data_IF_130922070407
#
_entry.id   IF_130922070407
#
_cell.length_a   1.000
_cell.length_b   1.000
_cell.length_c   1.000
_cell.angle_alpha   90.00
_cell.angle_beta   90.00
_cell.angle_gamma   90.00
#
_symmetry.space_group_name_H-M   'P 1'
#
loop_
_entity.id
_entity.type
_entity.pdbx_description
1 polymer ?
#
# COMPACT_ATOMS: atom_id res chain seq x y z
N UNK A 1 -28.98 17.07 8.84
CA UNK A 1 -27.57 16.60 8.73
C UNK A 1 -27.45 16.72 10.61
N UNK A 2 -27.37 16.45 11.42
CA UNK A 2 -26.71 16.11 12.61
C UNK A 2 -26.31 17.59 13.06
N UNK A 3 -26.84 18.64 14.34
CA UNK A 3 -26.37 19.73 14.57
C UNK A 3 -24.79 19.40 15.61
N UNK A 4 -24.62 18.47 16.01
CA UNK A 4 -23.79 17.81 16.56
C UNK A 4 -22.88 16.49 16.87
N UNK A 5 -21.64 16.21 16.64
CA UNK A 5 -20.99 14.74 16.82
C UNK A 5 -20.25 15.10 17.85
N UNK A 6 -20.17 13.60 18.34
CA UNK A 6 -19.22 13.38 19.82
C UNK A 6 -18.57 12.18 19.54
N UNK A 7 -17.54 12.09 19.96
CA UNK A 7 -16.70 10.90 20.15
C UNK A 7 -15.91 10.95 21.42
N UNK A 8 -15.92 10.36 22.26
CA UNK A 8 -15.53 10.19 23.66
C UNK A 8 -15.28 11.82 23.96
N UNK A 9 -14.66 12.59 24.44
CA UNK A 9 -14.23 13.68 24.41
C UNK A 9 -13.70 14.66 23.22
N UNK A 10 -14.19 14.19 22.57
CA UNK A 10 -14.03 15.12 20.65
C UNK A 10 -15.66 15.22 20.38
N UNK A 11 -15.48 16.99 20.26
CA UNK A 11 -17.09 17.25 19.54
C UNK A 11 -16.71 18.36 18.66
N UNK A 12 -18.03 18.31 17.99
CA UNK A 12 -18.18 18.98 16.54
C UNK A 12 -19.53 19.50 16.98
N UNK A 13 -19.74 20.95 16.80
CA UNK A 13 -20.91 21.57 16.90
C UNK A 13 -20.99 22.32 14.85
N UNK A 14 -22.36 21.95 14.38
CA UNK A 14 -22.70 22.60 13.21
C UNK A 14 -23.63 23.65 13.67
N UNK A 15 -23.03 25.09 13.25
CA UNK A 15 -24.36 25.86 13.16
C UNK A 15 -24.53 26.71 12.17
N UNK A 16 -25.52 26.84 11.81
CA UNK A 16 -26.25 27.15 10.32
C UNK A 16 -26.32 28.47 10.07
N UNK A 17 -26.18 29.21 11.42
CA UNK A 17 -26.44 31.06 11.83
C UNK A 17 -24.98 31.41 12.59
N UNK A 18 -24.74 32.24 11.79
CA UNK A 18 -23.70 33.10 13.00
C UNK A 18 -24.28 33.62 13.94
N UNK A 19 -25.93 34.30 14.02
CA UNK A 19 -26.35 34.83 15.52
C UNK A 19 -26.28 33.83 16.09
N UNK A 20 -26.24 32.58 16.36
CA UNK A 20 -26.70 31.75 17.17
C UNK A 20 -25.73 30.74 17.39
N UNK A 21 -23.98 31.17 17.15
CA UNK A 21 -23.13 30.51 17.37
C UNK A 21 -22.84 30.59 18.86
N UNK A 22 -22.77 32.04 19.68
CA UNK A 22 -22.33 32.91 20.51
C UNK A 22 -23.63 32.26 21.35
N UNK A 23 -24.40 32.11 20.94
CA UNK A 23 -25.83 31.35 22.14
C UNK A 23 -25.48 29.79 22.18
N UNK A 24 -25.42 29.11 21.36
CA UNK A 24 -25.25 27.55 21.71
C UNK A 24 -24.01 27.52 22.59
N UNK A 25 -22.54 28.39 22.31
CA UNK A 25 -21.72 28.26 22.95
C UNK A 25 -21.82 28.29 24.83
N UNK A 26 -23.09 29.59 24.95
CA UNK A 26 -23.48 29.89 26.32
C UNK A 26 -24.19 28.81 26.93
N UNK A 27 -25.29 28.06 25.98
CA UNK A 27 -25.65 26.78 26.72
C UNK A 27 -24.61 25.69 26.85
N UNK A 28 -23.63 25.74 26.12
CA UNK A 28 -22.40 24.37 26.68
C UNK A 28 -21.34 25.22 27.72
N UNK A 29 -21.78 26.04 27.98
CA UNK A 29 -21.00 26.92 29.18
C UNK A 29 -21.27 26.60 30.49
N UNK A 30 -22.62 26.51 30.26
CA UNK A 30 -23.78 26.19 31.19
C UNK A 30 -23.87 25.03 31.64
N UNK A 31 -24.19 24.25 30.77
CA UNK A 31 -23.90 22.39 30.73
C UNK A 31 -22.68 22.19 31.21
N UNK A 32 -21.44 22.43 30.67
CA UNK A 32 -20.49 22.19 31.62
C UNK A 32 -19.77 22.46 33.00
N UNK A 33 -20.48 23.54 32.99
CA UNK A 33 -20.73 24.05 34.77
C UNK A 33 -21.29 23.35 35.48
N UNK A 34 -22.57 22.98 34.75
CA UNK A 34 -23.32 21.55 35.59
C UNK A 34 -23.41 20.69 35.86
N UNK A 35 -22.04 20.08 35.21
CA UNK A 35 -22.10 18.82 35.07
C UNK A 35 -20.44 18.58 35.42
N UNK A 36 -19.93 20.00 35.81
CA UNK A 36 -18.12 19.44 36.29
C UNK A 36 -17.29 19.41 35.57
N UNK A 37 -17.70 19.31 34.20
CA UNK A 37 -16.30 18.87 33.27
C UNK A 37 -16.30 20.15 32.18
N UNK A 38 -14.87 19.97 32.32
CA UNK A 38 -14.51 21.78 31.84
C UNK A 38 -14.14 21.97 30.20
N UNK A 39 -13.87 22.23 29.04
CA UNK A 39 -14.04 22.77 28.04
C UNK A 39 -12.45 22.98 28.25
N UNK A 40 -11.38 22.40 27.24
CA UNK A 40 -10.05 23.46 27.19
C UNK A 40 -9.67 23.92 26.04
N UNK A 41 -10.19 25.28 26.19
CA UNK A 41 -10.23 26.72 25.38
C UNK A 41 -9.33 26.58 24.15
N UNK A 42 -7.65 25.88 24.64
CA UNK A 42 -6.77 25.97 23.85
C UNK A 42 -6.67 24.91 22.72
N UNK A 43 -7.80 23.86 23.31
CA UNK A 43 -8.28 22.85 22.26
C UNK A 43 -9.25 22.91 21.03
N UNK A 44 -9.79 24.16 21.50
CA UNK A 44 -10.91 24.74 21.09
C UNK A 44 -11.16 25.00 19.39
N UNK A 45 -11.38 25.00 18.55
CA UNK A 45 -11.74 25.70 16.75
C UNK A 45 -12.88 26.14 16.66
N UNK A 46 -12.49 27.32 15.77
CA UNK A 46 -13.59 27.59 14.92
C UNK A 46 -13.08 27.14 12.93
N UNK A 47 -14.07 27.22 12.71
CA UNK A 47 -14.13 26.70 11.10
C UNK A 47 -15.19 27.67 10.44
N UNK A 48 -14.67 28.70 9.82
CA UNK A 48 -16.24 28.89 8.97
C UNK A 48 -15.49 29.73 7.33
N UNK A 49 -16.53 29.76 6.66
CA UNK A 49 -16.35 30.16 5.43
C UNK A 49 -16.86 31.67 5.34
N UNK A 50 -17.39 32.20 6.30
CA UNK A 50 -17.93 33.50 6.60
C UNK A 50 -16.79 34.22 7.64
N UNK A 51 -16.83 35.51 8.08
CA UNK A 51 -16.33 36.17 9.01
C UNK A 51 -17.80 36.16 9.95
N UNK A 52 -17.04 35.59 11.07
CA UNK A 52 -17.82 35.66 12.30
C UNK A 52 -17.37 36.62 13.55
N UNK A 53 -18.30 36.27 14.40
CA UNK A 53 -17.66 37.21 15.35
C UNK A 53 -16.64 36.72 16.40
N UNK A 54 -15.81 37.52 17.33
CA UNK A 54 -15.16 36.82 18.02
C UNK A 54 -16.06 35.85 19.16
N UNK A 55 -15.32 34.69 19.24
CA UNK A 55 -15.93 33.79 20.03
C UNK A 55 -15.15 33.74 21.07
N UNK A 56 -16.15 33.47 22.49
CA UNK A 56 -14.97 32.92 23.15
C UNK A 56 -15.77 31.89 24.21
N UNK A 57 -14.54 30.92 24.93
CA UNK A 57 -15.07 30.04 25.81
C UNK A 57 -14.30 30.04 27.43
N UNK A 58 -15.18 30.47 28.10
CA UNK A 58 -15.09 30.82 29.62
C UNK A 58 -13.89 32.22 30.01
N UNK A 59 -14.37 32.97 28.54
CA UNK A 59 -13.71 34.42 28.43
C UNK A 59 -12.66 34.51 28.34
N UNK A 60 -11.98 32.97 27.14
CA UNK A 60 -10.70 32.92 26.40
C UNK A 60 -10.98 32.98 25.20
N UNK A 61 -10.73 33.35 23.94
CA UNK A 61 -10.82 33.66 22.65
C UNK A 61 -10.62 32.61 21.77
N UNK A 62 -11.68 32.04 21.67
CA UNK A 62 -11.48 30.67 20.61
C UNK A 62 -10.56 30.85 19.19
N UNK A 63 -9.66 30.31 18.83
CA UNK A 63 -9.17 30.02 17.59
C UNK A 63 -9.55 29.82 16.81
N UNK A 64 -9.85 31.31 15.56
CA UNK A 64 -9.83 30.66 14.10
C UNK A 64 -8.82 30.06 13.22
N UNK A 65 -9.89 29.00 12.63
CA UNK A 65 -8.54 28.01 12.16
C UNK A 65 -9.46 27.93 10.36
N UNK A 66 -8.14 27.95 9.63
CA UNK A 66 -8.64 27.42 7.92
C UNK A 66 -9.00 25.69 8.20
N UNK A 67 -8.50 24.91 8.75
CA UNK A 67 -8.33 23.36 8.87
C UNK A 67 -8.29 23.09 10.55
N UNK A 68 -9.18 22.10 10.62
CA UNK A 68 -9.19 21.62 11.70
C UNK A 68 -9.21 19.85 12.19
N UNK A 69 -8.61 19.04 12.67
CA UNK A 69 -8.35 17.55 12.77
C UNK A 69 -9.53 17.30 13.17
N UNK A 70 -10.92 16.17 13.07
CA UNK A 70 -11.56 15.87 13.86
C UNK A 70 -11.58 14.06 13.40
N UNK A 71 -11.05 13.43 14.53
CA UNK A 71 -11.25 11.98 14.20
C UNK A 71 -10.19 11.34 13.66
N UNK A 72 -8.90 12.54 13.28
CA UNK A 72 -7.80 12.20 12.16
C UNK A 72 -8.32 12.41 10.80
N UNK A 73 -9.49 13.43 10.47
CA UNK A 73 -9.71 14.22 9.37
C UNK A 73 -9.26 15.27 9.18
N UNK A 74 -8.53 15.92 8.29
CA UNK A 74 -8.47 17.50 8.39
C UNK A 74 -10.29 17.78 7.47
N UNK A 75 -10.71 18.69 8.02
CA UNK A 75 -11.59 19.29 8.15
C UNK A 75 -11.51 20.87 7.84
N UNK A 76 -12.11 21.13 6.40
CA UNK A 76 -11.82 22.98 6.29
C UNK A 76 -13.29 23.15 5.86
N UNK A 77 -13.42 24.68 6.08
CA UNK A 77 -15.11 25.15 5.70
C UNK A 77 -15.80 24.46 4.75
N UNK A 78 -14.65 24.01 3.76
CA UNK A 78 -15.04 23.57 2.31
C UNK A 78 -15.56 22.11 2.22
N UNK A 79 -15.26 21.28 3.39
CA UNK A 79 -15.82 19.72 4.13
C UNK A 79 -14.10 19.18 4.24
N UNK A 80 -14.00 17.79 3.92
CA UNK A 80 -12.65 17.11 4.52
C UNK A 80 -12.25 17.25 2.89
N UNK A 81 -10.97 17.33 3.50
CA UNK A 81 -10.03 17.71 2.68
C UNK A 81 -9.14 16.29 2.70
N UNK A 82 -9.64 15.22 1.93
CA UNK A 82 -9.41 13.86 1.55
C UNK A 82 -7.96 13.72 1.03
N UNK A 83 -7.30 14.83 -0.01
CA UNK A 83 -5.65 14.73 -0.28
C UNK A 83 -5.57 15.12 0.49
N UNK A 84 -5.43 16.04 1.48
CA UNK A 84 -4.18 16.22 2.32
C UNK A 84 -4.36 14.97 3.65
N UNK A 85 -5.74 14.49 3.84
CA UNK A 85 -5.58 13.37 4.26
C UNK A 85 -4.56 11.81 4.12
N UNK A 86 -4.92 11.51 3.04
CA UNK A 86 -3.87 10.92 2.08
C UNK A 86 -2.42 11.16 2.20
N UNK A 87 -2.22 12.29 1.98
CA UNK A 87 -1.11 13.07 1.89
C UNK A 87 -0.20 12.83 3.14
N UNK A 88 -0.70 13.14 4.21
CA UNK A 88 -0.67 13.56 5.61
C UNK A 88 -0.35 11.84 6.16
N UNK A 89 -1.38 11.03 6.09
CA UNK A 89 -1.28 9.71 6.53
C UNK A 89 0.23 8.92 5.89
N UNK A 90 0.15 8.94 4.52
CA UNK A 90 1.09 8.39 3.73
C UNK A 90 2.79 8.89 4.43
N UNK A 91 2.37 10.33 4.21
CA UNK A 91 3.77 10.92 4.87
C UNK A 91 4.30 10.33 6.22
N UNK A 92 3.19 10.34 7.19
CA UNK A 92 3.60 9.76 8.70
C UNK A 92 4.19 8.20 8.58
N UNK A 93 3.24 7.02 7.47
CA UNK A 93 3.54 5.57 7.30
C UNK A 93 5.34 5.91 6.77
N UNK A 94 5.46 6.95 5.93
CA UNK A 94 7.05 6.72 5.22
C UNK A 94 7.65 7.44 6.46
N UNK A 95 7.39 8.07 7.34
CA UNK A 95 8.25 8.23 8.62
C UNK A 95 8.48 7.59 9.46
N UNK A 96 7.19 6.77 9.89
CA UNK A 96 7.34 5.25 10.67
C UNK A 96 8.37 4.37 10.16
N UNK A 97 8.40 4.43 8.82
CA UNK A 97 9.44 3.40 8.23
C UNK A 97 10.96 4.13 8.60
N UNK A 98 11.48 5.02 8.25
CA UNK A 98 12.24 5.42 8.65
C UNK A 98 12.69 5.48 10.09
N UNK A 99 12.21 5.72 11.06
CA UNK A 99 12.51 5.19 12.56
C UNK A 99 12.71 4.30 12.73
N UNK A 100 11.91 2.90 12.10
CA UNK A 100 11.72 1.95 12.08
C UNK A 100 13.26 1.13 11.57
N UNK A 101 13.55 1.82 10.34
CA UNK A 101 14.72 1.40 9.67
C UNK A 101 15.81 1.42 10.39
N UNK A 102 16.38 2.61 11.64
CA UNK A 102 17.47 2.51 12.51
C UNK A 102 17.11 1.00 13.52
N UNK A 103 16.49 0.38 13.07
CA UNK A 103 16.23 -1.05 14.25
C UNK A 103 15.94 -2.33 13.14
N UNK A 104 15.89 -2.30 11.77
CA UNK A 104 15.09 -3.02 10.91
C UNK A 104 16.22 -3.71 10.46
N UNK A 105 17.68 -3.31 10.35
CA UNK A 105 19.01 -3.49 9.09
C UNK A 105 19.02 -5.20 9.41
N UNK A 106 18.61 -5.81 10.35
CA UNK A 106 18.65 -7.04 10.80
C UNK A 106 16.88 -7.90 10.14
N UNK A 107 16.29 -7.13 9.51
CA UNK A 107 15.28 -7.78 9.65
C UNK A 107 15.15 -7.85 7.88
N UNK A 108 14.96 -9.24 7.66
CA UNK A 108 14.29 -9.59 6.28
C UNK A 108 13.19 -8.89 5.64
N UNK A 109 13.32 -9.01 4.34
CA UNK A 109 12.23 -8.44 3.43
C UNK A 109 10.77 -9.15 3.85
N UNK A 110 10.57 -10.41 3.92
CA UNK A 110 9.57 -11.07 4.95
C UNK A 110 8.73 -10.28 5.81
N UNK A 111 9.92 -9.52 6.80
CA UNK A 111 9.01 -9.11 8.24
C UNK A 111 8.59 -7.73 7.79
N UNK A 112 9.45 -7.28 7.14
CA UNK A 112 9.52 -6.13 6.87
C UNK A 112 8.11 -5.97 5.96
N UNK A 113 7.07 -7.13 5.10
CA UNK A 113 6.19 -7.20 4.39
C UNK A 113 5.42 -7.33 5.50
N UNK A 114 5.51 -8.11 6.43
CA UNK A 114 4.61 -8.70 7.51
C UNK A 114 4.16 -7.08 8.60
N UNK A 115 4.96 -6.74 8.52
CA UNK A 115 4.70 -5.20 9.54
C UNK A 115 4.46 -4.04 8.79
N UNK A 116 4.66 -4.09 7.01
CA UNK A 116 4.07 -2.79 6.10
C UNK A 116 2.45 -3.31 6.48
N UNK A 117 1.84 -4.41 5.88
CA UNK A 117 0.67 -5.10 5.57
C UNK A 117 -0.02 -4.97 7.36
N UNK A 118 0.40 -5.09 8.28
CA UNK A 118 0.06 -5.47 9.54
C UNK A 118 -0.15 -3.60 10.48
N UNK A 119 0.38 -2.96 10.38
CA UNK A 119 0.56 -1.99 11.07
C UNK A 119 0.68 -0.43 9.96
N UNK A 120 1.88 -0.33 8.66
CA UNK A 120 2.23 0.75 8.16
C UNK A 120 0.72 0.81 7.09
N UNK A 121 -0.31 -0.08 6.58
CA UNK A 121 -0.75 0.03 5.22
C UNK A 121 -2.38 0.27 5.97
N UNK A 122 -2.59 0.22 7.47
CA UNK A 122 -3.52 0.34 7.91
C UNK A 122 -3.52 2.08 8.28
N UNK A 123 -2.47 2.65 9.03
CA UNK A 123 -2.26 4.06 8.79
C UNK A 123 -2.67 4.57 7.69
N UNK A 124 -2.48 4.33 6.51
CA UNK A 124 -3.17 5.65 5.38
C UNK A 124 -4.65 4.78 4.70
N UNK A 125 -5.00 3.46 5.12
CA UNK A 125 -6.00 2.94 4.67
C UNK A 125 -7.33 3.13 5.27
N UNK A 126 -7.24 4.09 6.71
CA UNK A 126 -8.48 4.50 7.39
C UNK A 126 -8.92 5.54 6.61
N UNK A 127 -10.29 5.13 6.48
CA UNK A 127 -10.83 6.69 5.95
C UNK A 127 -11.12 6.16 4.15
N UNK A 128 -10.35 4.80 3.65
CA UNK A 128 -10.09 4.85 2.55
C UNK A 128 -11.10 4.66 1.60
N UNK A 129 -12.76 3.77 1.78
CA UNK A 129 -13.81 4.01 1.31
C UNK A 129 -14.14 5.26 0.56
N UNK A 130 -14.16 6.00 1.87
CA UNK A 130 -13.94 7.80 1.61
C UNK A 130 -12.82 8.44 0.72
N UNK A 131 -11.94 8.45 0.87
CA UNK A 131 -11.11 8.67 -0.07
C UNK A 131 -10.97 8.36 -1.50
N UNK A 132 -11.60 7.03 -1.86
CA UNK A 132 -11.66 6.31 -2.98
C UNK A 132 -12.86 7.30 -3.73
N UNK A 133 -14.14 7.34 -2.90
CA UNK A 133 -14.92 7.68 -3.78
C UNK A 133 -14.73 9.49 -4.08
N UNK A 134 -14.37 9.68 -3.47
CA UNK A 134 -13.83 11.53 -3.51
C UNK A 134 -12.66 11.26 -5.00
N UNK A 135 -11.90 10.35 -4.56
CA UNK A 135 -10.63 9.83 -5.71
C UNK A 135 -11.15 9.69 -7.42
N UNK A 136 -12.69 8.93 -6.94
CA UNK A 136 -12.76 8.86 -8.83
C UNK A 136 -13.04 10.24 -9.66
N UNK A 137 -13.18 11.31 -9.10
CA UNK A 137 -13.30 12.78 -9.51
C UNK A 137 -11.94 13.42 -9.19
N UNK A 138 -11.14 13.43 -8.51
CA UNK A 138 -9.78 14.00 -8.57
C UNK A 138 -8.89 13.23 -8.73
N UNK A 139 -8.95 11.97 -9.66
CA UNK A 139 -7.47 11.11 -9.73
C UNK A 139 -6.29 11.62 -9.76
N UNK A 140 -5.90 13.01 -10.39
CA UNK A 140 -4.86 13.65 -10.30
C UNK A 140 -3.91 13.83 -9.03
N UNK A 141 -4.98 14.24 -8.01
CA UNK A 141 -4.31 14.53 -6.73
C UNK A 141 -4.41 13.33 -5.90
N UNK A 142 -5.48 12.35 -6.21
CA UNK A 142 -4.95 10.80 -5.17
C UNK A 142 -3.42 10.13 -5.87
N UNK A 143 -3.32 10.43 -7.46
CA UNK A 143 -1.90 9.83 -7.79
C UNK A 143 -0.37 10.80 -7.07
N UNK A 144 -0.82 12.18 -6.84
CA UNK A 144 -0.31 12.93 -6.19
C UNK A 144 -0.06 12.72 -4.85
N UNK A 145 -0.96 12.51 -4.07
CA UNK A 145 -1.05 12.79 -2.48
C UNK A 145 -0.42 10.86 -2.60
N UNK A 146 -0.46 9.63 -3.48
CA UNK A 146 0.18 8.53 -3.39
C UNK A 146 1.90 8.44 -3.48
N UNK A 147 2.00 9.49 -4.36
CA UNK A 147 3.38 8.97 -4.68
C UNK A 147 4.88 8.85 -3.87
N UNK A 148 4.31 9.55 -2.27
CA UNK A 148 5.36 8.61 -1.84
C UNK A 148 5.48 7.21 -1.22
N UNK A 149 4.18 6.36 -1.66
CA UNK A 149 4.30 4.70 -1.52
C UNK A 149 5.26 3.97 -1.96
N UNK A 150 6.29 4.68 -2.78
CA UNK A 150 7.30 3.59 -3.67
C UNK A 150 8.21 3.67 -2.82
N UNK A 151 8.33 4.41 -1.85
CA UNK A 151 9.43 4.74 -0.95
C UNK A 151 9.13 3.41 0.11
N UNK A 152 7.82 3.00 0.49
CA UNK A 152 7.30 2.33 1.58
C UNK A 152 7.88 0.79 0.47
N UNK A 153 7.36 0.36 -0.24
CA UNK A 153 8.27 -0.36 -1.20
C UNK A 153 9.79 -0.48 -1.03
N UNK A 154 10.68 0.29 -1.49
CA UNK A 154 11.84 0.61 -1.57
C UNK A 154 12.42 0.37 -0.28
N UNK A 155 11.84 0.53 1.21
CA UNK A 155 11.63 0.07 2.87
C UNK A 155 11.39 -1.39 2.47
N UNK A 156 10.75 -1.88 1.61
CA UNK A 156 10.33 -3.69 1.60
C UNK A 156 11.89 -4.41 1.44
N UNK A 157 11.91 -3.75 0.18
CA UNK A 157 12.93 -4.35 -0.61
C UNK A 157 14.35 -3.80 -0.14
N UNK A 158 14.93 -2.80 0.46
CA UNK A 158 15.98 -2.40 0.12
C UNK A 158 16.83 -1.77 -0.43
N UNK A 159 16.24 -1.90 -1.83
CA UNK A 159 16.59 -1.26 -3.03
C UNK A 159 15.57 -0.53 -3.99
N UNK A 160 16.34 0.52 -4.18
CA UNK A 160 15.65 1.82 -4.58
C UNK A 160 15.16 1.65 -6.44
N UNK A 161 14.35 1.86 -6.87
CA UNK A 161 13.75 2.28 -8.43
C UNK A 161 12.84 0.87 -8.99
N UNK A 162 12.91 0.26 -8.30
CA UNK A 162 11.56 -1.13 -9.02
C UNK A 162 10.36 -1.08 -8.34
N UNK A 163 9.94 -0.33 -7.23
CA UNK A 163 8.85 -0.05 -6.51
C UNK A 163 7.58 -1.23 -6.54
N UNK A 164 7.26 -0.78 -8.33
CA UNK A 164 6.00 -1.69 -8.52
C UNK A 164 6.25 -3.39 -9.09
N UNK A 165 7.55 -3.55 -9.13
CA UNK A 165 8.09 -4.98 -9.67
C UNK A 165 8.14 -5.13 -7.65
N UNK A 166 8.72 -4.46 -7.09
CA UNK A 166 8.46 -4.92 -5.86
C UNK A 166 7.36 -5.33 -5.21
N UNK A 167 6.38 -4.81 -5.06
CA UNK A 167 5.27 -4.70 -4.90
C UNK A 167 4.39 -5.89 -5.48
N UNK A 168 4.29 -6.06 -6.81
CA UNK A 168 3.90 -7.09 -7.53
C UNK A 168 4.69 -8.61 -6.79
N UNK A 169 5.86 -8.65 -6.28
CA UNK A 169 6.53 -9.83 -5.76
C UNK A 169 5.85 -9.95 -4.67
N UNK A 170 5.95 -8.69 -3.70
CA UNK A 170 5.00 -8.48 -2.50
C UNK A 170 4.25 -9.44 -2.27
N UNK A 171 3.10 -9.46 -3.34
CA UNK A 171 1.82 -9.64 -3.62
C UNK A 171 0.60 -8.62 -3.39
N UNK A 172 1.46 -7.25 -3.14
CA UNK A 172 0.51 -5.91 -2.87
C UNK A 172 0.36 -5.31 -4.12
N UNK A 173 -0.93 -5.12 -4.27
CA UNK A 173 -1.53 -4.07 -5.52
C UNK A 173 -1.08 -2.75 -5.53
N UNK A 174 -1.62 -2.05 -6.84
CA UNK A 174 -1.31 -0.62 -6.51
C UNK A 174 -2.42 -0.28 -5.69
N UNK A 175 -1.93 1.77 -4.94
CA UNK A 175 -2.82 2.26 -3.94
C UNK A 175 -4.06 1.98 -4.87
N UNK A 176 -4.44 2.50 -5.79
CA UNK A 176 -6.03 2.41 -6.34
C UNK A 176 -7.05 1.26 -6.65
N UNK A 177 -6.17 0.18 -7.14
CA UNK A 177 -6.61 -0.92 -6.88
C UNK A 177 -7.33 -1.61 -5.12
N UNK A 178 -6.38 -1.13 -4.26
CA UNK A 178 -6.51 -1.35 -2.58
C UNK A 178 -7.51 -0.69 -2.37
N UNK A 179 -7.69 0.93 -2.66
CA UNK A 179 -8.46 1.43 -2.31
C UNK A 179 -10.11 1.34 -3.00
N UNK A 180 -10.16 0.72 -4.30
CA UNK A 180 -11.25 -0.02 -4.53
C UNK A 180 -11.86 -1.08 -4.14
N UNK A 181 -10.87 -1.80 -3.19
CA UNK A 181 -10.52 -3.04 -2.76
C UNK A 181 -11.55 -3.06 -1.33
N UNK A 182 -10.86 -2.41 -0.77
CA UNK A 182 -11.74 -1.41 0.59
C UNK A 182 -13.32 -0.27 0.40
N UNK A 183 -13.50 -0.32 -0.99
CA UNK A 183 -14.73 0.30 -0.94
C UNK A 183 -15.48 -0.58 -1.65
N UNK A 184 -15.04 -1.63 -2.34
CA UNK A 184 -15.89 -2.56 -2.33
C UNK A 184 -16.68 -3.55 -1.19
N UNK A 185 -15.56 -3.39 -0.07
CA UNK A 185 -16.06 -4.20 0.86
C UNK A 185 -16.96 -3.41 1.63
N UNK A 186 -16.31 -2.60 2.15
CA UNK A 186 -17.51 -0.78 2.48
C UNK A 186 -19.01 -1.04 2.19
N UNK A 187 -19.38 -1.21 0.99
CA UNK A 187 -20.73 -1.53 0.36
C UNK A 187 -21.27 -2.58 1.12
N UNK A 188 -20.57 -3.19 1.38
CA UNK A 188 -21.15 -4.92 2.52
C UNK A 188 -21.70 -3.97 3.83
N UNK A 189 -20.88 -3.20 4.77
CA UNK A 189 -21.03 -2.81 5.40
C UNK A 189 -22.59 -1.83 5.64
N UNK A 190 -22.46 -0.50 4.01
CA UNK A 190 -23.39 0.16 3.63
C UNK A 190 -24.73 -0.90 3.77
N UNK A 191 -24.79 -1.49 3.46
CA UNK A 191 -26.04 -2.24 2.80
C UNK A 191 -26.25 -3.13 4.15
N UNK A 192 -25.78 -3.51 4.85
CA UNK A 192 -25.96 -3.72 6.52
C UNK A 192 -26.48 -2.90 7.40
N UNK A 193 -26.65 -1.67 7.29
CA UNK A 193 -26.80 -0.19 8.38
C UNK A 193 -28.27 -0.37 8.12
N UNK A 194 -29.35 -0.46 8.88
CA UNK A 194 -30.04 -0.05 8.98
C UNK A 194 -30.67 1.18 8.35
N UNK A 195 -31.84 1.55 8.09
CA UNK A 195 -32.48 3.00 7.08
C UNK A 195 -32.44 4.04 8.25
N UNK A 196 -32.54 4.07 9.33
CA UNK A 196 -32.34 5.03 10.61
C UNK A 196 -31.45 5.19 10.75
N UNK A 197 -29.87 4.72 9.97
CA UNK A 197 -28.71 5.13 10.35
C UNK A 197 -28.34 6.70 10.16
N UNK A 198 -27.57 7.63 10.47
CA UNK A 198 -27.48 8.84 10.13
C UNK A 198 -27.06 9.06 8.86
N UNK A 199 -25.83 8.30 8.71
CA UNK A 199 -25.18 7.96 7.36
C UNK A 199 -26.22 7.53 6.22
N UNK A 200 -26.68 6.50 6.73
CA UNK A 200 -27.68 6.03 5.12
C UNK A 200 -28.78 7.45 5.48
N UNK A 201 -29.86 8.44 5.90
CA UNK A 201 -30.12 9.20 5.79
C UNK A 201 -29.20 10.26 5.70
N UNK A 202 -27.71 10.75 5.35
CA UNK A 202 -27.95 11.63 4.73
C UNK A 202 -27.25 10.93 3.41
N UNK A 203 -26.91 10.05 2.82
CA UNK A 203 -26.48 9.73 1.30
C UNK A 203 -27.57 9.14 0.89
N UNK A 204 -28.90 9.31 1.62
CA UNK A 204 -30.56 9.23 0.79
C UNK A 204 -30.49 10.94 0.45
N UNK A 205 -30.28 11.63 0.88
CA UNK A 205 -30.00 13.45 1.30
C UNK A 205 -29.75 13.71 -0.36
N UNK A 206 -30.06 13.54 -1.08
CA UNK A 206 -29.51 14.58 -2.51
C UNK A 206 -29.13 15.46 -2.63
N UNK A 207 -27.61 16.05 -2.27
CA UNK A 207 -27.58 17.14 -2.29
C UNK A 207 -26.59 18.04 -3.67
N UNK A 208 -27.00 18.55 -4.44
CA UNK A 208 -26.24 18.91 -5.61
C UNK A 208 -25.03 19.81 -5.40
N UNK A 209 -24.36 19.35 -5.90
CA UNK A 209 -22.93 20.65 -5.74
C UNK A 209 -21.94 19.37 -5.71
N UNK A 210 -20.62 20.13 -6.55
CA UNK A 210 -19.26 19.36 -6.51
C UNK A 210 -18.89 19.10 -5.17
N UNK A 211 -19.16 19.48 -4.18
CA UNK A 211 -18.52 19.47 -2.50
C UNK A 211 -19.02 18.15 -2.17
N UNK A 212 -20.33 17.65 -2.69
CA UNK A 212 -21.09 16.44 -2.35
C UNK A 212 -20.73 15.37 -3.06
N UNK A 213 -20.25 15.26 -3.99
CA UNK A 213 -20.16 14.26 -5.22
C UNK A 213 -19.10 12.94 -4.95
N UNK A 214 -18.55 13.31 -3.97
CA UNK A 214 -17.74 11.88 -2.89
C UNK A 214 -18.97 11.09 -2.75
N UNK A 215 -20.27 12.06 -2.37
CA UNK A 215 -20.87 11.19 -1.08
C UNK A 215 -21.82 10.60 -2.42
N UNK A 216 -22.35 10.99 -3.67
CA UNK A 216 -22.95 10.43 -4.62
C UNK A 216 -22.06 8.83 -5.34
N UNK A 217 -20.90 8.89 -5.29
CA UNK A 217 -20.04 8.25 -5.62
C UNK A 217 -20.02 6.91 -4.61
N UNK A 218 -19.98 7.34 -3.35
CA UNK A 218 -19.48 6.66 -2.15
C UNK A 218 -21.00 5.02 -2.42
N UNK A 219 -22.33 5.66 -2.86
CA UNK A 219 -23.62 4.84 -2.97
C UNK A 219 -22.96 3.55 -4.11
N UNK A 220 -22.39 4.38 -4.96
CA UNK A 220 -22.10 2.82 -5.93
C UNK A 220 -20.98 2.04 -6.44
N UNK A 221 -20.84 1.16 -6.32
CA UNK A 221 -20.34 0.35 -6.31
C UNK A 221 -20.13 -0.86 -7.60
N UNK A 222 -19.70 -1.19 -8.85
CA UNK A 222 -19.75 -1.93 -9.92
C UNK A 222 -19.16 -3.41 -9.60
N UNK A 223 -18.11 -3.06 -8.81
CA UNK A 223 -17.34 -4.22 -8.49
C UNK A 223 -18.53 -5.00 -7.13
N UNK A 224 -19.11 -4.01 -6.46
CA UNK A 224 -20.20 -4.69 -5.09
C UNK A 224 -21.07 -5.18 -6.72
N UNK A 225 -21.83 -4.64 -7.33
CA UNK A 225 -22.94 -5.32 -7.97
C UNK A 225 -22.21 -6.45 -8.94
N UNK A 226 -21.47 -6.45 -9.24
CA UNK A 226 -21.36 -7.96 -9.58
C UNK A 226 -21.07 -9.06 -8.64
N UNK A 227 -20.39 -8.91 -7.97
CA UNK A 227 -20.47 -9.57 -6.56
C UNK A 227 -22.05 -10.14 -5.72
N UNK A 228 -22.80 -9.37 -6.11
CA UNK A 228 -24.33 -9.78 -5.60
C UNK A 228 -24.47 -10.36 -6.73
N UNK A 229 -24.78 -10.24 -8.13
CA UNK A 229 -24.82 -11.01 -8.84
C UNK A 229 -24.58 -12.47 -9.42
N UNK A 230 -23.36 -12.92 -8.50
CA UNK A 230 -22.32 -14.22 -8.76
C UNK A 230 -22.63 -14.70 -7.26
N UNK A 231 -22.90 -14.51 -6.88
CA UNK A 231 -23.16 -15.02 -5.40
C UNK A 231 -24.53 -15.74 -4.99
N UNK A 232 -24.73 -16.85 -4.92
CA UNK A 232 -26.24 -17.56 -4.59
C UNK A 232 -25.24 -17.48 -2.74
N UNK A 233 -26.43 -17.16 -2.05
CA UNK A 233 -25.75 -16.86 -0.56
C UNK A 233 -25.73 -18.20 0.25
N UNK A 234 -24.07 -18.53 0.37
CA UNK A 234 -23.96 -19.42 0.91
C UNK A 234 -22.57 -19.24 1.56
N UNK A 235 -22.01 -19.43 2.93
CA UNK A 235 -22.87 -19.59 4.13
C UNK A 235 -23.20 -18.02 5.42
N UNK A 236 -21.97 -17.11 4.60
CA UNK A 236 -22.02 -15.75 5.11
C UNK A 236 -21.02 -14.82 3.72
N UNK A 237 -22.16 -13.47 3.94
CA UNK A 237 -21.65 -12.12 2.66
C UNK A 237 -20.53 -11.66 2.67
N UNK A 238 -20.04 -11.96 4.16
CA UNK A 238 -18.79 -11.30 4.09
C UNK A 238 -17.69 -12.54 4.35
N UNK A 239 -17.47 -14.01 4.42
CA UNK A 239 -17.21 -15.08 3.99
C UNK A 239 -16.97 -14.76 1.92
N UNK A 240 -18.18 -14.73 1.54
CA UNK A 240 -18.23 -14.77 0.29
C UNK A 240 -17.68 -13.37 -0.57
N UNK A 241 -17.63 -12.03 -0.27
CA UNK A 241 -16.90 -11.43 -0.26
C UNK A 241 -15.88 -11.11 -0.32
N UNK A 242 -14.90 -11.86 0.54
CA UNK A 242 -13.54 -12.02 0.80
C UNK A 242 -12.81 -12.78 0.29
N UNK A 243 -13.74 -13.78 -0.26
CA UNK A 243 -13.00 -15.10 -1.78
C UNK A 243 -13.34 -14.35 -3.16
N UNK A 244 -14.65 -13.37 -3.49
CA UNK A 244 -14.55 -12.54 -4.64
C UNK A 244 -13.53 -11.09 -4.63
N UNK A 245 -13.43 -10.64 -3.69
CA UNK A 245 -12.13 -9.69 -4.09
C UNK A 245 -10.71 -10.16 -3.55
N UNK A 246 -10.60 -11.63 -2.99
CA UNK A 246 -9.54 -12.46 -3.53
C UNK A 246 -8.82 -12.77 -4.76
N UNK A 247 -10.07 -13.16 -5.65
CA UNK A 247 -10.00 -13.43 -6.99
C UNK A 247 -10.03 -12.40 -7.80
N UNK A 248 -10.42 -11.42 -7.46
CA UNK A 248 -9.53 -9.52 -7.92
C UNK A 248 -8.37 -9.38 -7.88
N UNK A 249 -7.72 -9.76 -6.50
CA UNK A 249 -6.70 -9.18 -6.07
C UNK A 249 -5.96 -10.25 -6.96
N UNK A 250 -5.72 -11.27 -7.28
CA UNK A 250 -5.10 -12.40 -7.61
C UNK A 250 -5.04 -11.93 -9.27
N UNK A 251 -6.30 -11.54 -10.08
CA UNK A 251 -6.53 -11.12 -10.99
C UNK A 251 -5.49 -9.83 -11.55
N UNK A 252 -5.43 -9.25 -10.39
CA UNK A 252 -4.79 -7.85 -10.47
C UNK A 252 -3.59 -8.19 -10.61
N UNK A 253 -2.70 -8.74 -9.82
CA UNK A 253 -1.45 -9.06 -9.91
C UNK A 253 -0.38 -10.14 -10.91
N UNK A 254 -1.63 -10.86 -11.30
CA UNK A 254 -1.42 -11.59 -12.78
C UNK A 254 -1.46 -10.47 -13.61
N UNK A 255 -2.20 -9.63 -14.08
CA UNK A 255 -2.42 -8.67 -15.34
C UNK A 255 -0.76 -7.48 -14.83
N UNK A 256 -0.89 -7.24 -13.79
CA UNK A 256 0.91 -6.27 -13.66
C UNK A 256 1.53 -7.32 -13.58
N UNK A 257 1.63 -8.74 -13.60
CA UNK A 257 2.94 -9.24 -14.03
C UNK A 257 2.98 -9.33 -15.23
N UNK A 258 1.88 -9.95 -15.76
CA UNK A 258 2.41 -9.80 -17.73
C UNK A 258 2.50 -8.50 -17.83
N UNK A 259 2.43 -7.47 -17.22
CA UNK A 259 2.79 -5.93 -17.78
C UNK A 259 4.32 -5.65 -17.69
N UNK A 260 4.80 -6.19 -16.59
CA UNK A 260 6.07 -6.21 -16.02
C UNK A 260 7.13 -7.51 -16.17
N UNK A 261 8.10 -6.97 -17.47
CA UNK A 261 8.81 -8.25 -18.01
C UNK A 261 9.49 -9.35 -16.51
N UNK A 262 9.98 -8.38 -15.48
CA UNK A 262 10.44 -9.60 -14.58
C UNK A 262 9.78 -10.26 -13.44
N UNK A 263 8.63 -9.91 -13.40
CA UNK A 263 7.35 -10.58 -12.68
C UNK A 263 6.88 -11.47 -13.61
N UNK A 264 6.84 -11.25 -15.12
CA UNK A 264 5.74 -12.37 -15.67
C UNK A 264 6.08 -13.97 -15.72
N UNK A 265 7.60 -13.72 -15.35
CA UNK A 265 8.16 -14.76 -15.25
C UNK A 265 7.94 -15.64 -14.07
N UNK A 266 6.47 -15.36 -13.35
CA UNK A 266 6.26 -16.04 -12.12
C UNK A 266 5.17 -16.40 -12.08
N UNK A 267 4.56 -17.80 -12.32
CA UNK A 267 3.54 -18.22 -12.69
C UNK A 267 2.63 -17.98 -11.31
N UNK A 268 1.52 -17.96 -11.20
CA UNK A 268 0.05 -17.56 -10.39
C UNK A 268 0.60 -18.48 -9.42
N UNK A 269 0.44 -19.85 -9.54
CA UNK A 269 0.58 -20.87 -9.09
C UNK A 269 1.79 -21.25 -7.62
N UNK A 270 2.86 -20.42 -7.99
CA UNK A 270 4.37 -20.37 -7.03
C UNK A 270 3.79 -19.88 -6.19
N UNK A 271 3.25 -18.82 -6.25
CA UNK A 271 2.73 -17.74 -5.13
C UNK A 271 1.89 -18.04 -4.09
N UNK A 272 2.48 -17.96 -2.91
CA UNK A 272 1.77 -18.38 -1.48
C UNK A 272 2.37 -18.56 -0.03
N UNK A 273 2.11 -18.97 0.75
CA UNK A 273 2.81 -19.75 1.89
C UNK A 273 2.27 -18.58 3.15
N UNK A 274 2.41 -19.31 4.54
CA UNK A 274 2.31 -18.68 5.67
C UNK A 274 2.27 -17.33 5.77
N UNK A 275 1.74 -16.25 5.86
CA UNK A 275 1.84 -15.06 6.02
C UNK A 275 2.53 -14.25 4.52
N UNK A 276 2.89 -14.93 3.67
CA UNK A 276 2.45 -14.30 2.12
C UNK A 276 1.68 -14.39 1.33
N UNK A 277 0.92 -14.66 1.35
CA UNK A 277 -0.29 -14.55 0.48
C UNK A 277 0.26 -13.76 -1.03
N UNK A 278 -0.24 -14.67 -1.86
CA UNK A 278 0.39 -13.98 -3.68
C UNK A 278 1.99 -13.17 -3.45
N UNK A 279 2.74 -13.33 -2.42
CA UNK A 279 4.11 -13.01 -2.62
C UNK A 279 4.75 -14.25 -3.51
N UNK A 280 5.67 -13.92 -3.97
CA UNK A 280 6.66 -14.83 -4.57
C UNK A 280 7.54 -15.39 -3.64
N UNK A 281 7.91 -16.59 -3.89
CA UNK A 281 8.63 -17.40 -3.36
C UNK A 281 10.11 -16.82 -2.49
N UNK A 282 10.48 -16.14 -3.43
CA UNK A 282 12.15 -15.09 -2.89
C UNK A 282 12.09 -14.87 -1.68
N UNK A 283 10.78 -14.51 -0.66
CA UNK A 283 10.37 -14.07 0.62
C UNK A 283 10.63 -15.35 1.64
N UNK A 284 10.46 -16.66 0.82
CA UNK A 284 10.44 -17.60 1.96
C UNK A 284 11.89 -18.23 1.94
N UNK A 285 12.54 -17.25 2.23
CA UNK A 285 13.87 -17.84 2.39
C UNK A 285 14.10 -17.60 4.06
N UNK A 286 15.11 -18.73 4.57
CA UNK A 286 15.03 -19.13 5.53
C UNK A 286 15.43 -18.13 6.84
N UNK A 287 16.51 -16.93 6.51
CA UNK A 287 17.23 -16.11 7.38
C UNK A 287 17.14 -14.86 5.89
N UNK A 288 17.23 -14.03 6.94
CA UNK A 288 16.89 -12.18 5.67
C UNK A 288 17.98 -12.12 4.83
N UNK A 289 19.42 -13.12 4.84
CA UNK A 289 20.08 -12.85 3.87
C UNK A 289 19.67 -13.77 2.39
N UNK A 290 19.32 -14.83 2.66
CA UNK A 290 18.66 -16.16 1.68
C UNK A 290 17.69 -14.69 1.45
N UNK A 291 16.51 -14.43 1.98
CA UNK A 291 15.50 -13.54 1.43
C UNK A 291 16.12 -12.40 0.46
N UNK A 292 16.76 -11.44 1.21
CA UNK A 292 17.62 -10.45 0.54
C UNK A 292 18.27 -10.43 -0.99
N UNK A 293 19.05 -11.47 -0.72
CA UNK A 293 19.52 -12.35 -1.94
C UNK A 293 18.62 -12.60 -3.33
N UNK A 294 17.62 -13.48 -2.87
CA UNK A 294 16.77 -13.95 -3.99
C UNK A 294 15.57 -13.04 -4.22
N UNK A 295 15.25 -11.58 -3.56
CA UNK A 295 14.80 -10.83 -3.90
C UNK A 295 15.65 -9.85 -4.29
N UNK A 296 17.18 -9.51 -4.51
CA UNK A 296 17.46 -8.56 -5.04
C UNK A 296 18.04 -9.31 -6.60
N UNK A 297 17.81 -10.83 -6.61
CA UNK A 297 17.75 -11.40 -7.81
C UNK A 297 16.35 -11.47 -8.69
N UNK A 298 15.38 -11.45 -8.20
CA UNK A 298 14.05 -11.44 -8.85
C UNK A 298 13.89 -10.30 -9.47
N UNK A 299 14.25 -9.42 -8.27
CA UNK A 299 14.70 -7.62 -8.96
C UNK A 299 15.15 -7.27 -10.02
N UNK A 300 16.62 -8.52 -10.44
CA UNK A 300 17.81 -7.65 -11.30
C UNK A 300 18.65 -6.88 -10.56
N UNK A 301 18.75 -6.93 -9.86
CA UNK A 301 20.05 -5.70 -8.57
C UNK A 301 20.89 -7.09 -7.90
N UNK A 302 21.13 -8.24 -8.31
CA UNK A 302 21.80 -9.16 -7.53
C UNK A 302 23.55 -8.62 -8.38
N UNK A 303 24.16 -8.02 -7.53
CA UNK A 303 25.52 -7.30 -8.38
C UNK A 303 25.48 -6.21 -9.12
N UNK A 304 24.62 -5.71 -8.56
CA UNK A 304 24.74 -4.75 -9.78
C UNK A 304 25.59 -3.51 -9.85
N UNK A 305 26.47 -3.53 -11.09
CA UNK A 305 27.63 -2.65 -11.59
C UNK A 305 28.60 -3.31 -11.34
N UNK A 306 28.22 -4.82 -10.78
CA UNK A 306 29.58 -5.59 -10.82
C UNK A 306 29.73 -6.15 -12.49
N UNK A 307 31.47 -6.18 -12.66
CA UNK A 307 31.81 -6.80 -13.74
C UNK A 307 31.91 -8.23 -13.98
N UNK A 308 31.44 -9.02 -14.84
CA UNK A 308 31.77 -10.27 -14.70
C UNK A 308 33.13 -10.79 -15.31
N UNK A 309 33.78 -11.53 -15.06
CA UNK A 309 34.66 -12.38 -15.05
C UNK A 309 34.93 -12.61 -16.54
N UNK A 310 33.62 -12.67 -17.60
CA UNK A 310 33.79 -12.79 -18.95
C UNK A 310 34.28 -11.15 -19.57
N UNK A 311 34.23 -10.44 -18.99
CA UNK A 311 34.50 -8.79 -19.31
C UNK A 311 33.53 -7.64 -19.21
N UNK A 312 32.19 -8.45 -19.21
CA UNK A 312 30.69 -7.59 -19.32
C UNK A 312 30.25 -7.39 -17.89
N UNK A 313 29.33 -6.18 -18.34
CA UNK A 313 28.73 -6.01 -16.74
C UNK A 313 27.42 -6.77 -16.56
N UNK A 314 28.02 -7.64 -14.90
CA UNK A 314 26.62 -8.56 -14.68
C UNK A 314 25.36 -8.25 -14.80
N UNK A 315 24.59 -9.18 -15.21
CA UNK A 315 23.64 -9.40 -15.33
C UNK A 315 22.83 -10.66 -15.26
N UNK A 316 21.54 -10.75 -14.49
CA UNK A 316 20.76 -11.66 -14.57
C UNK A 316 21.22 -13.03 -14.88
N UNK A 317 20.98 -12.93 -16.45
CA UNK A 317 21.53 -14.25 -17.65
C UNK A 317 22.72 -14.21 -17.65
N UNK A 318 23.68 -13.79 -16.80
CA UNK A 318 25.01 -14.67 -16.52
C UNK A 318 25.36 -15.79 -15.38
N UNK A 319 24.03 -15.57 -14.87
CA UNK A 319 23.84 -17.48 -14.16
C UNK A 319 24.56 -18.63 -14.79
N UNK A 320 24.36 -18.51 -16.54
CA UNK A 320 25.18 -19.13 -17.32
C UNK A 320 26.36 -19.08 -17.90
N UNK A 321 27.11 -17.77 -17.33
CA UNK A 321 28.26 -17.83 -17.86
C UNK A 321 29.20 -18.79 -17.56
N UNK A 322 30.23 -19.33 -18.83
CA UNK A 322 31.10 -20.37 -18.89
C UNK A 322 32.32 -20.07 -17.51
N UNK A 323 32.46 -18.23 -17.52
CA UNK A 323 33.74 -17.68 -16.90
C UNK A 323 33.28 -17.51 -15.54
N UNK A 324 32.19 -17.74 -14.61
CA UNK A 324 31.41 -17.60 -13.92
C UNK A 324 31.82 -19.15 -13.68
N UNK A 325 31.77 -20.42 -13.90
CA UNK A 325 31.58 -21.74 -13.47
C UNK A 325 30.24 -22.42 -14.26
N UNK A 326 30.17 -23.50 -14.04
CA UNK A 326 29.09 -24.27 -15.23
C UNK A 326 28.02 -24.59 -13.53
N UNK A 327 27.33 -23.41 -13.36
CA UNK A 327 26.12 -23.42 -12.55
C UNK A 327 25.17 -23.22 -13.02
N UNK A 328 23.86 -23.77 -12.87
CA UNK A 328 22.39 -24.12 -13.18
C UNK A 328 22.32 -24.88 -14.42
N UNK A 329 23.15 -26.09 -14.49
CA UNK A 329 22.68 -26.98 -15.44
C UNK A 329 21.50 -27.61 -15.00
N UNK A 330 20.44 -28.06 -15.96
CA UNK A 330 19.61 -28.36 -16.35
C UNK A 330 19.68 -29.76 -16.75
N UNK A 331 18.91 -30.81 -15.82
CA UNK A 331 18.79 -32.21 -16.03
C UNK A 331 18.03 -31.93 -17.64
N UNK A 332 17.85 -33.14 -18.57
CA UNK A 332 17.04 -33.32 -19.48
C UNK A 332 15.53 -33.03 -19.30
N UNK A 333 14.68 -33.56 -18.19
CA UNK A 333 13.81 -33.78 -17.85
C UNK A 333 13.27 -32.43 -17.11
N UNK A 334 14.16 -31.65 -16.59
CA UNK A 334 14.16 -30.25 -16.19
C UNK A 334 13.80 -29.06 -17.28
N UNK A 335 14.88 -29.34 -18.43
CA UNK A 335 14.92 -28.43 -19.32
C UNK A 335 13.49 -28.79 -20.09
N UNK A 336 12.94 -30.29 -19.93
CA UNK A 336 11.37 -30.43 -20.99
C UNK A 336 10.15 -29.30 -19.76
N UNK A 337 10.25 -29.42 -18.48
CA UNK A 337 9.37 -28.55 -17.41
C UNK A 337 9.38 -27.27 -17.87
N UNK A 338 10.79 -26.60 -18.01
CA UNK A 338 10.83 -25.35 -18.20
C UNK A 338 10.35 -24.75 -19.49
N UNK A 339 10.42 -25.99 -20.34
CA UNK A 339 10.28 -25.52 -21.83
C UNK A 339 8.16 -25.56 -21.69
N UNK A 340 8.40 -26.28 -20.80
CA UNK A 340 6.54 -25.63 -20.58
C UNK A 340 5.89 -24.98 -20.13
N UNK A 341 6.48 -24.79 -18.87
CA UNK A 341 6.39 -23.05 -18.07
C UNK A 341 6.78 -22.50 -18.97
N UNK A 342 7.76 -21.66 -20.05
CA UNK A 342 7.99 -20.80 -20.64
C UNK A 342 6.90 -20.97 -21.98
N UNK A 343 6.24 -21.75 -22.49
CA UNK A 343 5.19 -21.99 -22.86
C UNK A 343 3.85 -21.24 -22.16
N UNK A 344 3.16 -21.81 -21.43
CA UNK A 344 2.24 -21.27 -20.31
C UNK A 344 2.44 -19.95 -19.76
N UNK A 345 3.47 -19.20 -19.82
CA UNK A 345 3.69 -17.93 -19.68
C UNK A 345 3.76 -16.82 -20.60
N UNK A 346 3.38 -17.50 -22.17
CA UNK A 346 3.41 -17.09 -23.11
C UNK A 346 4.54 -15.54 -23.34
N UNK A 347 6.27 -16.49 -23.21
CA UNK A 347 7.29 -15.83 -23.10
C UNK A 347 7.74 -15.41 -24.43
N UNK A 348 8.13 -14.05 -24.57
CA UNK A 348 8.46 -13.66 -26.24
C UNK A 348 10.31 -14.20 -25.81
N UNK A 349 11.01 -14.80 -27.21
CA UNK A 349 12.21 -14.74 -27.26
C UNK A 349 13.15 -14.00 -26.67
N UNK A 350 12.80 -12.27 -26.48
CA UNK A 350 13.30 -11.50 -25.66
C UNK A 350 13.09 -11.67 -24.24
N UNK A 351 12.17 -12.58 -23.72
CA UNK A 351 12.17 -12.41 -22.12
C UNK A 351 13.37 -13.53 -21.88
N UNK A 352 14.29 -12.84 -21.07
CA UNK A 352 15.07 -14.05 -20.41
C UNK A 352 14.64 -15.34 -18.91
N UNK A 353 14.05 -16.13 -19.32
CA UNK A 353 13.80 -16.89 -17.96
C UNK A 353 14.86 -18.03 -18.32
N UNK A 354 15.70 -17.49 -16.86
CA UNK A 354 16.71 -17.90 -16.73
C UNK A 354 16.82 -20.04 -15.58
N UNK A 355 17.79 -20.34 -15.36
CA UNK A 355 17.52 -21.42 -14.70
C UNK A 355 17.56 -21.95 -13.58
N UNK A 356 17.95 -20.49 -12.70
CA UNK A 356 17.71 -19.46 -11.34
C UNK A 356 16.12 -19.59 -11.00
N UNK A 357 15.65 -18.86 -12.12
CA UNK A 357 13.96 -18.76 -11.80
C UNK A 357 13.01 -19.78 -12.07
N UNK A 358 13.74 -20.69 -12.96
CA UNK A 358 12.80 -21.94 -12.94
C UNK A 358 12.88 -22.82 -11.68
N UNK A 359 14.39 -22.64 -10.51
CA UNK A 359 14.33 -23.48 -9.75
C UNK A 359 13.62 -22.64 -8.80
N UNK A 360 13.89 -21.65 -8.39
CA UNK A 360 12.92 -20.60 -7.52
C UNK A 360 11.05 -20.86 -7.93
N UNK A 361 11.09 -21.09 -8.93
CA UNK A 361 9.29 -21.65 -9.37
C UNK A 361 9.01 -22.63 -8.82
N UNK A 362 9.80 -23.49 -9.01
CA UNK A 362 9.92 -25.22 -8.33
C UNK A 362 9.88 -25.45 -6.67
N UNK A 363 10.73 -23.61 -6.07
CA UNK A 363 10.73 -23.93 -4.70
C UNK A 363 12.15 -24.32 -4.02
N UNK A 364 13.20 -24.23 -5.25
CA UNK A 364 14.35 -24.65 -4.82
C UNK A 364 15.39 -23.62 -4.36
N UNK A 365 14.53 -22.64 -3.48
CA UNK A 365 15.14 -21.48 -2.81
C UNK A 365 16.80 -21.95 -2.66
N UNK A 366 16.90 -22.78 -1.62
CA UNK A 366 18.01 -22.83 -1.02
C UNK A 366 19.51 -23.27 -2.07
N UNK A 367 19.02 -23.42 -3.12
CA UNK A 367 20.14 -24.25 -3.97
C UNK A 367 20.68 -23.06 -4.77
N UNK A 368 19.35 -21.75 -5.17
CA UNK A 368 19.75 -20.71 -6.07
C UNK A 368 20.40 -19.94 -5.24
N UNK A 369 19.98 -20.07 -4.20
CA UNK A 369 20.87 -18.88 -2.72
C UNK A 369 22.09 -19.20 -2.84
N UNK A 370 22.40 -20.50 -2.54
CA UNK A 370 23.85 -20.48 -2.77
C UNK A 370 24.60 -20.93 -4.11
N UNK A 371 23.72 -21.16 -5.14
CA UNK A 371 24.78 -20.22 -6.25
C UNK A 371 25.03 -19.44 -6.60
N UNK A 372 23.58 -18.02 -5.64
CA UNK A 372 23.95 -17.05 -5.63
C UNK A 372 25.25 -15.99 -5.19
N UNK A 373 25.71 -17.17 -3.85
CA UNK A 373 26.53 -16.40 -3.18
C UNK A 373 27.61 -16.82 -3.30
N UNK A 374 27.80 -17.43 -4.21
CA UNK A 374 29.50 -17.94 -4.88
C UNK A 374 29.49 -16.88 -6.18
N UNK A 375 28.32 -17.10 -7.18
CA UNK A 375 28.80 -15.65 -8.00
C UNK A 375 28.81 -14.37 -7.68
N UNK A 376 28.67 -14.38 -6.25
CA UNK A 376 28.88 -12.67 -5.64
C UNK A 376 30.10 -12.60 -4.91
N UNK A 377 30.62 -13.95 -4.49
CA UNK A 377 32.06 -14.30 -3.79
C UNK A 377 33.35 -14.40 -5.65
N UNK A 378 32.54 -14.94 -6.38
CA UNK A 378 33.71 -14.35 -7.57
C UNK A 378 33.59 -13.49 -8.26
N UNK A 379 32.66 -12.40 -8.60
CA UNK A 379 32.48 -11.50 -8.94
C UNK A 379 32.54 -10.26 -7.72
N UNK A 380 32.97 -10.42 -6.28
CA UNK A 380 34.36 -9.46 -5.23
C UNK A 380 35.16 -9.91 -5.79
N UNK A 381 35.76 -10.87 -6.20
CA UNK A 381 36.88 -11.13 -6.33
C UNK A 381 37.56 -9.99 -7.48
N UNK A 382 36.81 -10.25 -8.45
CA UNK A 382 36.74 -9.51 -9.77
C UNK A 382 37.29 -8.32 -9.65
N UNK A 383 36.53 -7.64 -8.78
CA UNK A 383 36.73 -6.11 -8.17
C UNK A 383 37.74 -6.44 -7.46
N UNK A 384 38.06 -6.71 -6.48
CA UNK A 384 39.24 -6.80 -5.90
C UNK A 384 40.92 -6.47 -6.69
N UNK A 385 41.03 -7.35 -7.78
CA UNK A 385 41.78 -7.68 -8.78
C UNK A 385 41.91 -6.70 -9.09
N UNK A 386 40.75 -5.89 -10.22
CA UNK A 386 40.49 -4.36 -10.67
C UNK A 386 41.15 -3.44 -10.12
N UNK A 387 40.98 -3.29 -8.56
CA UNK A 387 41.51 -2.09 -7.95
C UNK A 387 43.11 -2.08 -7.27
N UNK A 388 43.41 -3.72 -7.28
CA UNK A 388 45.01 -3.42 -7.04
C UNK A 388 45.66 -3.09 -8.34
N UNK A 389 45.13 -3.66 -9.72
CA UNK A 389 46.16 -3.31 -11.31
C UNK A 389 45.58 -2.01 -11.40
N UNK A 390 44.98 -0.93 -10.82
CA UNK A 390 45.10 0.35 -10.46
C UNK A 390 45.74 1.26 -9.75
N UNK A 391 46.39 0.62 -8.56
CA UNK A 391 47.13 1.10 -7.44
C UNK A 391 48.56 0.97 -7.57
N UNK A 392 48.56 -0.28 -9.23
CA UNK A 392 50.39 -0.26 -9.43
C UNK A 392 50.72 0.52 -10.61
N UNK A 393 49.79 1.09 -11.03
CA UNK A 393 50.31 2.23 -12.75
C UNK A 393 49.90 3.76 -11.90
N UNK A 394 49.66 3.60 -10.83
CA UNK A 394 49.96 5.23 -10.09
C UNK A 394 51.32 5.37 -9.93
#
# INVERSE_FOLDING_TARGET
MPLCYFYADDGILICNSKVDIPKVLQVIEAWTYKNAIMLSPEKCAVISRFEIPVLSIYGREVERKDCVTYLGFPVRPTGIDFGMLLQQRISAAVGLTGFLGVRSDTWGPKIRLMVYKIHIAPMFEYGGPLVWAWAKSHMPEFETAVAQWKELMNWISGCNGRHYVTANLCGITTLKDRFQHLFTKYQLILEQLPDENPLRQLLAERRPGKLYAWMTELTTDRDFEIFKDTVKLEPTAQVALDRFLLKKRVKVIETQAREKHLTKIIPMYTRGGPGLRLADICLRGSNPKEQEILLKYRLSFLSEGSICKCGEVFHRGHETCPALGSWGKLSRAEKEVKGKIVKELKLERKEKFTNWDFWLNLGHSKQVFEEALEVRGILGAVYDEMMLDEDEDE
#
